data_IF_726286328400
#
_entry.id   IF_726286328400
#
_cell.length_a   1.000
_cell.length_b   1.000
_cell.length_c   1.000
_cell.angle_alpha   90.00
_cell.angle_beta   90.00
_cell.angle_gamma   90.00
#
_symmetry.space_group_name_H-M   'P 1'
#
loop_
_entity.id
_entity.type
_entity.pdbx_description
1 polymer ?
#
# COMPACT_ATOMS: atom_id res chain seq x y z
N UNK A 1 -32.42 -0.18 30.09
CA UNK A 1 -30.99 0.02 29.86
C UNK A 1 -30.86 0.59 28.63
N UNK A 2 -30.57 2.36 28.44
CA UNK A 2 -30.31 2.37 27.45
C UNK A 2 -28.90 2.80 27.48
N UNK A 3 -27.53 2.74 26.15
CA UNK A 3 -26.63 3.47 25.90
C UNK A 3 -26.25 4.15 24.96
N UNK A 4 -25.34 5.23 24.87
CA UNK A 4 -25.40 5.67 23.63
C UNK A 4 -23.74 5.71 23.51
N UNK A 5 -22.92 5.73 21.71
CA UNK A 5 -22.09 5.38 21.55
C UNK A 5 -21.59 6.32 20.61
N UNK A 6 -20.16 6.70 21.45
CA UNK A 6 -19.75 8.01 21.22
C UNK A 6 -17.89 7.74 21.03
N UNK A 7 -17.46 7.86 19.62
CA UNK A 7 -15.77 8.24 19.36
C UNK A 7 -15.03 9.38 19.86
N UNK A 8 -14.23 9.05 21.09
CA UNK A 8 -13.52 10.14 21.41
C UNK A 8 -12.11 10.76 20.37
N UNK A 9 -11.37 9.65 20.41
CA UNK A 9 -10.14 9.22 19.38
C UNK A 9 -10.48 8.08 18.49
N UNK A 10 -10.24 8.87 17.31
CA UNK A 10 -10.47 7.99 16.04
C UNK A 10 -9.83 6.83 15.90
N UNK A 11 -10.06 5.35 15.34
CA UNK A 11 -8.86 4.55 14.93
C UNK A 11 -7.44 5.25 14.44
N UNK A 12 -6.36 4.79 14.82
CA UNK A 12 -5.35 5.30 14.04
C UNK A 12 -4.58 4.32 13.64
N UNK A 13 -4.95 3.19 13.35
CA UNK A 13 -4.05 1.64 12.56
C UNK A 13 -4.29 2.43 11.17
N UNK A 14 -3.31 1.91 10.06
CA UNK A 14 -3.43 2.29 8.71
C UNK A 14 -4.12 0.83 7.92
N UNK A 15 -5.26 0.26 7.32
CA UNK A 15 -5.21 -0.54 6.75
C UNK A 15 -4.86 -0.77 5.04
N UNK A 16 -5.06 0.80 5.27
CA UNK A 16 -4.44 0.55 3.18
C UNK A 16 -4.36 2.06 2.79
N UNK A 17 -3.31 2.48 2.22
CA UNK A 17 -2.99 3.81 1.58
C UNK A 17 -2.83 3.92 0.25
N UNK A 18 -3.23 4.70 -0.32
CA UNK A 18 -3.43 5.57 -2.08
C UNK A 18 -2.91 6.14 -2.13
N UNK A 19 -2.21 7.11 -3.09
CA UNK A 19 -1.80 8.21 -3.33
C UNK A 19 -2.17 9.22 -4.57
N UNK A 20 -2.18 10.16 -5.12
CA UNK A 20 -3.01 10.35 -6.18
C UNK A 20 -3.24 12.14 -6.11
N UNK A 21 -3.41 12.41 -7.01
CA UNK A 21 -4.25 13.98 -7.33
C UNK A 21 -5.37 13.96 -7.00
N UNK A 22 -5.94 13.79 -5.83
CA UNK A 22 -7.38 13.55 -5.92
C UNK A 22 -7.88 15.04 -5.57
N UNK A 23 -7.37 16.66 -5.15
CA UNK A 23 -7.60 17.76 -4.88
C UNK A 23 -8.12 18.13 -6.75
N UNK A 24 -7.34 17.61 -7.72
CA UNK A 24 -7.16 18.12 -9.28
C UNK A 24 -6.20 18.88 -8.77
N UNK A 25 -5.25 18.90 -10.24
CA UNK A 25 -4.04 19.45 -10.17
C UNK A 25 -2.55 18.94 -9.90
N UNK A 26 -1.82 19.50 -9.88
CA UNK A 26 -0.25 18.94 -9.34
C UNK A 26 -0.29 18.28 -8.03
N UNK A 27 -0.05 18.88 -6.76
CA UNK A 27 -0.33 18.31 -5.28
C UNK A 27 -0.83 16.70 -5.54
N UNK A 28 -0.30 16.44 -4.88
CA UNK A 28 -0.52 14.81 -4.36
C UNK A 28 -0.87 14.98 -2.91
N UNK A 29 -1.83 14.13 -2.48
CA UNK A 29 -2.35 13.80 -1.36
C UNK A 29 -2.30 12.06 -1.34
N UNK A 30 -2.79 11.85 0.07
CA UNK A 30 -2.31 10.84 0.58
C UNK A 30 -3.51 10.20 0.82
N UNK A 31 -4.73 9.20 0.97
CA UNK A 31 -6.13 8.89 0.87
C UNK A 31 -5.44 7.25 1.69
N UNK A 32 -5.88 7.44 3.46
CA UNK A 32 -5.72 6.26 4.04
C UNK A 32 -7.47 6.18 4.33
N UNK A 33 -7.19 4.64 4.58
CA UNK A 33 -8.43 3.48 5.47
C UNK A 33 -7.66 3.52 6.41
N UNK A 34 -8.41 3.67 8.21
CA UNK A 34 -8.04 3.27 9.19
C UNK A 34 -9.72 2.28 9.69
N UNK A 35 -9.92 1.27 8.75
CA UNK A 35 -10.68 0.39 8.88
C UNK A 35 -12.09 0.91 8.55
N UNK A 36 -12.63 1.45 9.74
CA UNK A 36 -13.89 1.77 9.47
C UNK A 36 -14.39 3.45 8.85
N UNK A 37 -13.07 4.34 8.86
CA UNK A 37 -12.68 5.38 8.22
C UNK A 37 -12.13 5.62 7.27
N UNK A 38 -12.12 6.83 6.61
CA UNK A 38 -11.36 7.17 5.22
C UNK A 38 -10.89 8.67 5.63
N UNK A 39 -9.60 8.92 5.59
CA UNK A 39 -9.21 9.65 6.13
C UNK A 39 -8.17 10.70 5.01
N UNK A 40 -8.57 11.75 4.24
CA UNK A 40 -7.07 12.80 3.37
C UNK A 40 -5.88 13.64 4.20
N UNK A 41 -5.18 12.83 3.62
CA UNK A 41 -3.87 13.65 3.92
C UNK A 41 -3.51 14.69 3.13
N UNK A 42 -2.60 16.00 3.33
CA UNK A 42 -1.75 16.64 2.33
C UNK A 42 -0.51 16.46 2.78
N UNK A 43 0.46 16.34 2.77
CA UNK A 43 1.73 16.41 2.73
C UNK A 43 2.40 17.48 2.37
N UNK A 44 2.68 18.44 2.84
CA UNK A 44 2.81 19.92 2.92
C UNK A 44 4.71 19.79 2.42
N UNK A 45 4.97 20.43 1.05
CA UNK A 45 6.29 19.97 0.58
C UNK A 45 7.07 21.08 1.39
N UNK A 46 6.36 22.59 1.93
CA UNK A 46 7.36 23.69 2.42
C UNK A 46 8.20 23.39 3.50
N UNK A 47 6.69 22.99 4.67
CA UNK A 47 7.03 22.99 5.96
C UNK A 47 7.65 20.79 6.36
N UNK A 48 7.21 20.08 5.61
CA UNK A 48 7.40 18.71 5.39
C UNK A 48 6.20 18.62 6.68
N UNK A 49 5.56 18.88 7.21
CA UNK A 49 4.32 18.09 7.66
C UNK A 49 2.72 17.58 6.87
N UNK A 50 2.28 16.65 7.50
CA UNK A 50 1.61 15.98 7.23
C UNK A 50 0.12 16.36 7.69
N UNK A 51 -0.67 17.34 7.26
CA UNK A 51 -2.13 17.51 7.70
C UNK A 51 -3.35 17.00 7.25
N UNK A 52 -4.29 16.46 8.48
CA UNK A 52 -5.59 15.69 7.59
C UNK A 52 -6.28 17.00 6.93
N UNK A 53 -6.74 16.75 5.69
CA UNK A 53 -8.04 17.73 5.21
C UNK A 53 -9.17 17.51 5.28
N UNK A 54 -9.38 15.58 5.70
CA UNK A 54 -10.68 15.53 5.86
C UNK A 54 -10.72 14.19 6.84
N UNK A 55 -11.73 13.63 7.15
CA UNK A 55 -12.05 12.63 7.97
C UNK A 55 -13.68 12.40 8.17
N UNK A 56 -13.88 11.17 7.52
CA UNK A 56 -15.01 10.72 7.17
C UNK A 56 -15.29 9.37 7.42
N UNK A 57 -16.44 9.05 8.59
CA UNK A 57 -16.79 7.51 8.85
C UNK A 57 -17.80 7.12 8.14
N UNK A 58 -17.29 6.17 7.52
CA UNK A 58 -17.78 5.09 6.07
C UNK A 58 -18.79 3.92 6.67
N UNK A 59 -18.98 3.76 8.11
CA UNK A 59 -20.09 2.89 8.57
C UNK A 59 -19.93 1.52 8.43
N UNK A 60 -18.39 1.16 7.71
CA UNK A 60 -18.13 -1.09 7.42
C UNK A 60 -16.76 -0.52 7.43
N UNK A 61 -16.84 -1.98 6.84
CA UNK A 61 -15.04 -2.05 6.86
C UNK A 61 -14.46 -2.15 5.24
N UNK A 62 -13.04 -1.48 5.19
CA UNK A 62 -12.84 -1.17 4.25
C UNK A 62 -11.53 -2.31 3.97
N UNK A 63 -11.97 -3.17 2.58
CA UNK A 63 -11.02 -4.74 2.62
C UNK A 63 -10.63 -4.74 1.00
N UNK A 64 -10.18 -3.56 0.27
CA UNK A 64 -9.79 -2.65 -0.89
C UNK A 64 -9.88 -1.13 -1.07
N UNK A 65 -8.68 -0.92 -1.47
CA UNK A 65 -8.84 0.52 -1.72
C UNK A 65 -8.12 1.25 -2.98
N UNK A 66 -8.01 1.56 -4.03
CA UNK A 66 -7.20 1.49 -5.21
C UNK A 66 -7.42 3.55 -5.61
N UNK A 67 -6.66 4.14 -6.38
CA UNK A 67 -6.69 5.07 -7.10
C UNK A 67 -6.81 4.94 -8.46
N UNK A 68 -7.34 5.61 -9.17
CA UNK A 68 -7.06 5.76 -10.71
C UNK A 68 -7.62 6.95 -11.45
N UNK A 69 -7.23 6.95 -12.79
CA UNK A 69 -7.41 7.73 -13.70
C UNK A 69 -7.66 7.99 -14.50
N UNK A 70 -8.48 8.35 -15.42
CA UNK A 70 -9.46 8.32 -16.74
C UNK A 70 -8.56 8.65 -17.46
N UNK A 71 -8.07 7.94 -18.76
CA UNK A 71 -7.39 8.51 -19.97
C UNK A 71 -7.60 9.91 -20.17
N UNK A 72 -6.57 10.60 -20.22
CA UNK A 72 -6.60 12.13 -20.17
C UNK A 72 -7.22 13.31 -19.14
N UNK A 73 -7.78 12.39 -17.96
CA UNK A 73 -8.46 13.28 -16.80
C UNK A 73 -6.68 14.04 -16.10
N UNK A 74 -6.93 14.93 -15.22
CA UNK A 74 -6.43 15.92 -14.55
C UNK A 74 -6.65 15.22 -13.04
N UNK A 75 -7.26 14.38 -12.89
CA UNK A 75 -7.55 14.35 -10.86
C UNK A 75 -7.75 12.68 -11.24
N UNK A 76 -7.61 11.88 -9.82
CA UNK A 76 -7.76 10.89 -9.46
C UNK A 76 -9.32 10.23 -8.92
N UNK A 77 -10.09 9.46 -8.99
CA UNK A 77 -10.86 8.96 -8.31
C UNK A 77 -10.52 7.55 -6.95
N UNK A 78 -11.19 7.51 -6.62
CA UNK A 78 -10.79 6.17 -5.82
C UNK A 78 -12.36 5.37 -5.85
N UNK A 79 -11.60 3.99 -6.00
CA UNK A 79 -12.83 2.87 -5.76
C UNK A 79 -12.26 2.22 -4.52
N UNK A 80 -13.43 1.90 -3.75
CA UNK A 80 -13.21 1.03 -2.58
C UNK A 80 -14.42 -0.08 -2.71
N UNK A 81 -13.56 -0.88 -2.11
CA UNK A 81 -14.04 -2.39 -2.09
C UNK A 81 -14.47 -2.81 -0.18
N UNK A 82 -15.64 -2.84 -0.01
CA UNK A 82 -16.16 -3.21 1.42
C UNK A 82 -17.44 -4.11 2.09
N UNK A 83 -17.45 -4.49 3.15
CA UNK A 83 -18.24 -4.92 3.25
C UNK A 83 -19.93 -5.43 3.21
N UNK A 84 -19.84 -4.25 1.76
CA UNK A 84 -21.63 -3.94 1.85
C UNK A 84 -22.05 -4.97 0.24
N UNK A 85 -21.09 -5.29 -0.37
CA UNK A 85 -21.28 -6.16 -1.43
C UNK A 85 -21.74 -5.28 -2.58
N UNK A 86 -20.76 -4.46 -2.66
CA UNK A 86 -21.12 -3.16 -3.48
C UNK A 86 -19.98 -2.35 -3.48
N UNK A 87 -20.04 -1.90 -5.06
CA UNK A 87 -18.31 -1.03 -5.44
C UNK A 87 -18.83 -0.10 -5.24
N UNK A 88 -18.03 0.78 -5.25
CA UNK A 88 -18.42 2.36 -4.84
C UNK A 88 -17.05 3.51 -5.59
N UNK A 89 -17.17 4.09 -6.13
CA UNK A 89 -16.12 4.89 -6.81
C UNK A 89 -16.62 6.42 -6.09
N UNK A 90 -15.69 7.09 -5.52
CA UNK A 90 -15.63 8.40 -4.60
C UNK A 90 -15.14 9.60 -5.71
N UNK A 91 -15.04 10.44 -5.39
CA UNK A 91 -14.21 11.89 -6.21
C UNK A 91 -14.21 12.94 -4.86
N UNK A 92 -12.74 13.18 -4.36
CA UNK A 92 -12.77 14.69 -3.55
C UNK A 92 -13.08 15.51 -4.19
N UNK A 93 -14.14 16.45 -3.28
CA UNK A 93 -14.52 17.67 -4.05
C UNK A 93 -13.72 18.91 -3.23
N UNK A 94 -12.88 19.55 -3.19
CA UNK A 94 -11.93 20.44 -2.77
C UNK A 94 -13.03 21.65 -2.64
N UNK A 95 -13.53 22.01 -3.14
CA UNK A 95 -14.68 23.13 -2.66
C UNK A 95 -15.97 22.69 -1.60
N UNK A 96 -16.23 21.81 -1.28
CA UNK A 96 -17.08 21.38 -0.30
C UNK A 96 -16.18 20.30 0.97
N UNK A 97 -14.94 20.29 0.79
CA UNK A 97 -14.32 19.41 1.47
C UNK A 97 -15.07 18.07 1.27
N UNK A 98 -15.45 17.37 0.90
CA UNK A 98 -16.39 16.08 1.06
C UNK A 98 -15.84 14.98 -0.31
N UNK A 99 -15.58 13.55 0.39
CA UNK A 99 -15.82 12.53 -0.80
C UNK A 99 -17.14 12.34 -1.25
N UNK A 100 -17.21 13.00 -2.41
CA UNK A 100 -18.85 12.59 -3.09
C UNK A 100 -18.70 11.12 -3.97
N UNK A 101 -19.86 10.31 -3.57
CA UNK A 101 -20.14 8.96 -4.36
C UNK A 101 -20.65 8.96 -5.78
N UNK A 102 -19.59 8.81 -6.86
CA UNK A 102 -19.76 9.65 -8.06
C UNK A 102 -20.73 8.32 -8.71
N UNK A 103 -20.39 6.60 -7.74
CA UNK A 103 -20.75 5.74 -8.60
C UNK A 103 -21.19 4.81 -7.49
N UNK A 104 -22.05 4.02 -7.59
CA UNK A 104 -22.43 2.65 -6.40
C UNK A 104 -23.13 1.57 -6.89
N UNK A 105 -22.29 0.25 -7.38
CA UNK A 105 -23.02 -0.89 -8.21
C UNK A 105 -23.21 -1.76 -6.65
N UNK A 106 -24.43 -2.72 -7.17
CA UNK A 106 -24.55 -3.79 -6.03
C UNK A 106 -24.08 -4.89 -6.86
N UNK A 107 -23.20 -5.74 -6.33
CA UNK A 107 -23.42 -7.46 -7.49
C UNK A 107 -23.50 -8.51 -5.98
N UNK A 108 -23.49 -8.17 -5.19
CA UNK A 108 -23.61 -9.21 -3.81
C UNK A 108 -24.40 -8.79 -2.76
N UNK A 109 -24.21 -9.62 -1.54
CA UNK A 109 -24.13 -9.55 -0.19
C UNK A 109 -23.19 -9.14 0.70
N UNK A 110 -24.00 -8.35 1.77
CA UNK A 110 -23.30 -7.78 2.88
C UNK A 110 -22.42 -8.87 3.61
N UNK A 111 -21.11 -8.32 4.34
CA UNK A 111 -20.44 -8.95 4.92
C UNK A 111 -19.25 -9.59 4.19
N UNK A 112 -18.37 -9.65 5.47
CA UNK A 112 -16.57 -10.25 5.08
C UNK A 112 -16.97 -11.82 4.06
N UNK A 113 -17.51 -11.96 3.44
CA UNK A 113 -17.59 -12.96 2.51
C UNK A 113 -16.60 -14.11 2.13
N UNK A 114 -16.30 -15.21 1.91
CA UNK A 114 -15.34 -15.71 0.62
C UNK A 114 -16.05 -15.96 -0.50
N UNK A 115 -16.97 -16.05 -0.79
CA UNK A 115 -16.99 -15.94 -2.30
C UNK A 115 -17.96 -14.41 -2.81
N UNK A 116 -18.20 -13.49 -2.48
CA UNK A 116 -18.74 -11.94 -2.34
C UNK A 116 -17.43 -11.11 -2.95
N UNK A 117 -17.02 -10.60 -3.91
CA UNK A 117 -16.35 -9.62 -4.80
C UNK A 117 -15.95 -8.84 -3.41
N UNK A 118 -14.59 -7.97 -3.35
CA UNK A 118 -14.32 -6.91 -2.20
C UNK A 118 -12.98 -6.99 -1.46
N UNK A 119 -12.82 -8.29 -1.84
CA UNK A 119 -11.06 -8.54 -0.83
C UNK A 119 -9.99 -7.67 -1.43
N UNK A 120 -10.25 -8.45 -3.27
CA UNK A 120 -8.80 -8.04 -4.21
C UNK A 120 -9.25 -6.79 -5.07
N UNK A 121 -8.74 -5.63 -5.46
CA UNK A 121 -8.82 -4.98 -6.80
C UNK A 121 -7.50 -4.92 -7.58
N UNK A 122 -7.89 -4.99 -9.12
CA UNK A 122 -7.01 -4.55 -9.88
C UNK A 122 -7.75 -4.02 -10.51
N UNK A 123 -6.64 -2.59 -11.03
CA UNK A 123 -7.06 -1.31 -12.08
C UNK A 123 -6.28 -1.40 -13.48
N UNK A 124 -6.42 -1.49 -14.69
CA UNK A 124 -5.84 -0.99 -15.90
C UNK A 124 -5.43 0.15 -15.56
N UNK A 125 -3.74 0.39 -15.32
CA UNK A 125 -3.04 1.47 -15.39
C UNK A 125 -3.75 2.82 -16.06
N UNK A 126 -4.56 2.45 -16.96
CA UNK A 126 -5.15 3.70 -18.27
C UNK A 126 -5.96 4.28 -17.73
N UNK A 127 -6.99 3.58 -16.50
CA UNK A 127 -8.12 3.29 -15.95
C UNK A 127 -9.11 3.26 -16.72
N UNK A 128 -9.21 2.27 -17.80
CA UNK A 128 -10.14 1.76 -18.76
C UNK A 128 -11.04 0.43 -17.81
N UNK A 129 -10.45 0.06 -16.94
CA UNK A 129 -11.40 -0.92 -16.42
C UNK A 129 -10.72 -1.25 -14.87
N UNK A 130 -11.91 -2.37 -13.60
CA UNK A 130 -11.63 -2.28 -12.93
C UNK A 130 -12.06 -3.62 -12.77
N UNK A 131 -11.46 -4.62 -12.09
CA UNK A 131 -11.96 -6.15 -11.59
C UNK A 131 -11.52 -5.99 -10.31
N UNK A 132 -12.50 -6.94 -9.49
CA UNK A 132 -12.68 -6.90 -8.17
C UNK A 132 -12.95 -8.48 -8.36
N UNK A 133 -12.18 -9.10 -6.59
CA UNK A 133 -12.18 -10.53 -6.93
C UNK A 133 -12.81 -10.72 -5.12
N UNK A 134 -12.94 -12.02 -5.17
CA UNK A 134 -13.27 -12.58 -3.95
C UNK A 134 -12.21 -13.20 -3.11
N UNK A 135 -12.48 -13.80 -2.15
CA UNK A 135 -11.10 -14.52 -1.49
C UNK A 135 -11.42 -16.29 -2.53
N UNK A 136 -12.57 -16.02 -2.91
CA UNK A 136 -12.65 -17.59 -3.97
C UNK A 136 -13.43 -17.00 -4.64
N UNK A 137 -13.37 -18.12 -6.28
CA UNK A 137 -14.28 -18.12 -7.28
C UNK A 137 -14.98 -16.83 -7.87
N UNK A 138 -15.66 -16.09 -7.18
CA UNK A 138 -16.37 -14.87 -7.84
C UNK A 138 -15.37 -13.40 -8.01
N UNK A 139 -14.61 -13.10 -9.60
CA UNK A 139 -14.46 -12.50 -9.96
C UNK A 139 -15.76 -11.26 -10.88
N UNK A 140 -15.50 -10.10 -11.08
CA UNK A 140 -16.51 -9.09 -11.58
C UNK A 140 -15.04 -8.04 -12.03
N UNK A 141 -15.25 -7.84 -13.87
CA UNK A 141 -14.49 -6.57 -14.02
C UNK A 141 -15.81 -5.32 -14.50
N UNK A 142 -15.60 -4.46 -14.43
CA UNK A 142 -16.37 -2.89 -14.61
C UNK A 142 -15.09 -2.19 -15.77
N UNK A 143 -16.04 -2.07 -16.79
CA UNK A 143 -15.43 -1.15 -17.82
C UNK A 143 -15.76 0.48 -17.36
N UNK A 144 -14.83 1.35 -16.84
CA UNK A 144 -14.62 2.53 -16.90
C UNK A 144 -14.49 3.73 -17.88
N UNK A 145 -15.87 4.43 -18.64
CA UNK A 145 -15.64 5.38 -19.25
C UNK A 145 -16.22 6.76 -18.88
N UNK A 146 -16.18 7.71 -20.01
CA UNK A 146 -16.98 8.96 -19.71
C UNK A 146 -17.91 9.04 -20.55
N UNK A 147 -18.98 9.90 -20.23
CA UNK A 147 -19.99 10.40 -21.02
C UNK A 147 -19.69 11.59 -21.83
N UNK A 148 -20.13 12.68 -23.03
CA UNK A 148 -20.14 13.95 -23.32
C UNK A 148 -19.81 14.54 -22.72
N UNK A 149 -20.04 14.92 -21.32
CA UNK A 149 -20.18 15.44 -20.60
C UNK A 149 -18.73 15.54 -19.10
N UNK A 150 -18.26 14.76 -19.78
CA UNK A 150 -16.32 13.98 -19.22
C UNK A 150 -16.58 13.42 -17.97
N UNK A 151 -18.22 13.57 -17.45
CA UNK A 151 -18.36 12.67 -16.16
C UNK A 151 -18.12 11.49 -16.43
N UNK A 152 -17.66 9.98 -15.34
CA UNK A 152 -16.92 8.60 -15.54
C UNK A 152 -18.49 8.17 -15.41
N UNK A 153 -18.57 6.99 -16.00
CA UNK A 153 -19.57 6.36 -16.11
C UNK A 153 -18.88 4.27 -15.95
N UNK A 154 -19.94 3.91 -15.52
CA UNK A 154 -19.62 2.49 -14.77
C UNK A 154 -20.17 1.54 -15.81
N UNK A 155 -19.24 0.54 -16.55
CA UNK A 155 -20.92 -1.02 -17.21
C UNK A 155 -21.38 -1.17 -16.36
N UNK A 156 -22.07 -2.57 -16.42
CA UNK A 156 -22.67 -3.93 -16.21
C UNK A 156 -21.42 -4.59 -15.95
N UNK A 157 -21.33 -5.60 -14.82
CA UNK A 157 -20.23 -6.47 -14.62
C UNK A 157 -20.43 -7.25 -15.32
N UNK A 158 -18.98 -7.63 -15.93
CA UNK A 158 -18.71 -8.82 -16.66
C UNK A 158 -17.91 -9.71 -15.95
N UNK A 159 -18.58 -11.28 -15.85
CA UNK A 159 -18.03 -12.42 -15.01
C UNK A 159 -17.20 -12.89 -15.24
N UNK A 160 -15.96 -13.07 -14.87
CA UNK A 160 -14.57 -13.79 -14.71
C UNK A 160 -14.67 -15.41 -13.27
N UNK A 161 -15.64 -15.95 -13.54
CA UNK A 161 -15.84 -16.86 -12.32
C UNK A 161 -15.14 -18.07 -12.21
N UNK A 162 -14.45 -18.79 -11.79
CA UNK A 162 -13.81 -19.99 -11.93
C UNK A 162 -13.72 -20.62 -9.92
N UNK A 163 -14.74 -21.59 -10.26
CA UNK A 163 -15.34 -23.00 -9.27
C UNK A 163 -13.64 -23.19 -8.45
N UNK A 164 -13.87 -23.17 -6.96
CA UNK A 164 -12.58 -23.95 -6.73
C UNK A 164 -11.49 -23.90 -6.63
N UNK A 165 -11.61 -22.48 -7.07
CA UNK A 165 -10.34 -21.39 -7.33
C UNK A 165 -10.16 -20.27 -5.88
N UNK A 166 -9.08 -20.33 -5.28
CA UNK A 166 -8.59 -19.45 -4.18
C UNK A 166 -8.00 -18.36 -4.94
N UNK A 167 -7.95 -16.88 -4.48
CA UNK A 167 -7.30 -16.48 -5.08
C UNK A 167 -6.28 -15.49 -3.94
N UNK A 168 -4.86 -15.05 -3.94
CA UNK A 168 -4.25 -14.61 -3.29
C UNK A 168 -4.00 -13.17 -3.42
N UNK A 169 -4.04 -12.96 -4.79
CA UNK A 169 -3.55 -11.20 -4.60
C UNK A 169 -4.11 -11.03 -6.35
N UNK A 170 -4.70 -9.85 -6.63
CA UNK A 170 -4.43 -9.69 -7.85
C UNK A 170 -3.88 -8.15 -8.46
N UNK A 171 -3.57 -8.14 -9.78
CA UNK A 171 -2.92 -6.32 -10.20
C UNK A 171 -3.23 -6.24 -11.51
N UNK A 172 -3.46 -5.07 -11.78
CA UNK A 172 -3.98 -4.54 -13.74
C UNK A 172 -2.41 -4.75 -13.96
N UNK A 173 -2.15 -5.00 -15.10
CA UNK A 173 -0.90 -5.28 -16.16
C UNK A 173 -1.01 -3.78 -16.65
N UNK A 174 -0.07 -3.04 -16.88
CA UNK A 174 0.02 -2.11 -17.78
C UNK A 174 0.72 -2.50 -19.07
N UNK A 175 -0.96 -2.81 -19.80
CA UNK A 175 -0.35 -3.25 -21.38
C UNK A 175 -0.85 -2.00 -22.48
N UNK A 176 0.10 -1.09 -22.09
CA UNK A 176 -0.25 0.04 -22.60
C UNK A 176 -1.66 0.55 -23.11
N UNK A 177 -2.40 1.01 -24.61
CA UNK A 177 -3.89 0.31 -25.19
C UNK A 177 -4.15 -0.63 -25.80
N UNK A 178 -3.76 -1.59 -25.24
CA UNK A 178 -3.98 -3.02 -25.68
C UNK A 178 -5.10 -3.68 -24.99
N UNK A 179 -5.80 -4.16 -25.14
CA UNK A 179 -6.91 -5.11 -24.46
C UNK A 179 -6.40 -5.38 -22.58
N UNK A 180 -7.19 -4.51 -21.95
CA UNK A 180 -6.94 -4.54 -20.46
C UNK A 180 -6.50 -5.80 -19.56
N UNK A 181 -5.62 -6.61 -19.13
CA UNK A 181 -5.22 -7.49 -18.27
C UNK A 181 -4.79 -7.64 -16.98
N UNK A 182 -5.65 -8.66 -16.29
CA UNK A 182 -5.67 -8.30 -14.76
C UNK A 182 -4.88 -10.01 -14.33
N UNK A 183 -3.82 -9.78 -13.72
CA UNK A 183 -2.43 -11.12 -13.34
C UNK A 183 -3.19 -11.42 -12.03
N UNK A 184 -3.45 -12.71 -11.48
CA UNK A 184 -4.07 -13.33 -10.07
C UNK A 184 -3.08 -14.44 -9.96
N UNK A 185 -2.94 -14.70 -8.40
CA UNK A 185 -2.40 -15.38 -8.07
C UNK A 185 -3.66 -16.41 -7.71
N UNK A 186 -3.17 -17.60 -8.06
CA UNK A 186 -4.27 -18.58 -7.81
C UNK A 186 -3.80 -20.38 -7.99
N UNK A 187 -5.13 -20.68 -6.55
CA UNK A 187 -4.78 -22.22 -6.08
C UNK A 187 -6.27 -22.57 -6.65
N UNK A 188 -6.18 -24.11 -7.66
CA UNK A 188 -7.37 -24.95 -7.73
C UNK A 188 -7.38 -25.58 -6.32
N UNK A 189 -7.96 -26.25 -5.83
CA UNK A 189 -8.43 -26.52 -4.38
C UNK A 189 -9.04 -28.09 -5.10
N UNK A 190 -9.84 -28.56 -6.06
CA UNK A 190 -10.33 -29.37 -6.19
C UNK A 190 -9.96 -30.82 -5.97
N UNK A 191 -9.36 -31.16 -6.60
CA UNK A 191 -8.40 -32.54 -6.38
C UNK A 191 -7.86 -32.48 -5.14
N UNK A 192 -7.66 -31.81 -4.23
CA UNK A 192 -6.97 -31.70 -2.74
C UNK A 192 -8.34 -32.40 -1.87
N UNK A 193 -9.57 -31.58 -2.35
CA UNK A 193 -10.92 -32.10 -1.31
C UNK A 193 -11.25 -33.50 -1.53
N UNK A 194 -10.72 -33.79 -2.86
CA UNK A 194 -11.28 -35.31 -3.76
C UNK A 194 -10.16 -36.54 -2.99
N UNK A 195 -9.35 -35.99 -2.45
CA UNK A 195 -7.75 -37.02 -2.42
C UNK A 195 -7.98 -37.30 -0.16
N UNK A 196 -8.02 -38.28 -0.13
CA UNK A 196 -8.36 -38.54 1.44
C UNK A 196 -6.70 -38.83 1.97
N UNK A 197 -5.97 -39.05 0.77
CA UNK A 197 -4.13 -39.56 1.19
C UNK A 197 -3.85 -37.85 1.89
N UNK A 198 -4.07 -36.73 1.31
CA UNK A 198 -3.54 -35.55 1.50
C UNK A 198 -2.45 -35.50 0.60
N UNK A 199 -2.21 -36.20 -0.66
CA UNK A 199 -0.59 -36.31 -1.75
C UNK A 199 -1.28 -35.33 -2.05
N UNK A 200 -2.87 -34.67 -2.89
CA UNK A 200 -3.11 -34.11 -3.78
C UNK A 200 -2.76 -32.40 -3.55
N UNK A 201 -3.11 -32.22 -2.08
CA UNK A 201 -3.20 -30.71 -1.58
C UNK A 201 -1.66 -30.77 -1.34
N UNK A 202 -0.12 -30.98 -1.11
CA UNK A 202 1.17 -31.38 -1.54
C UNK A 202 1.93 -30.81 -2.34
N UNK A 203 1.01 -31.34 -3.47
CA UNK A 203 1.04 -31.66 -4.92
C UNK A 203 0.94 -29.81 -5.62
N UNK A 204 -0.15 -29.81 -5.26
CA UNK A 204 -1.32 -28.46 -5.94
C UNK A 204 0.00 -27.40 -6.02
N UNK A 205 0.07 -26.55 -7.05
CA UNK A 205 0.86 -25.24 -7.16
C UNK A 205 0.14 -24.09 -6.96
N UNK A 206 0.55 -23.34 -6.50
CA UNK A 206 0.15 -21.58 -7.15
C UNK A 206 0.52 -21.50 -8.38
N UNK A 207 -0.73 -20.74 -9.24
CA UNK A 207 -0.78 -20.48 -10.63
C UNK A 207 -0.97 -19.04 -10.90
N UNK A 208 -0.29 -18.47 -11.62
CA UNK A 208 -0.38 -17.15 -12.12
C UNK A 208 -0.86 -17.38 -13.45
N UNK A 209 -2.08 -16.49 -13.11
CA UNK A 209 -3.36 -16.46 -14.56
C UNK A 209 -3.62 -15.00 -15.13
N UNK A 210 -3.70 -15.06 -15.92
CA UNK A 210 -3.72 -13.90 -17.04
C UNK A 210 -5.62 -14.12 -17.50
N UNK A 211 -6.13 -12.81 -16.87
CA UNK A 211 -7.58 -12.53 -17.35
C UNK A 211 -7.52 -11.26 -18.19
N UNK A 212 -7.88 -10.94 -19.77
CA UNK A 212 -7.96 -10.19 -20.54
C UNK A 212 -9.40 -9.98 -20.37
N UNK A 213 -9.46 -8.75 -20.82
CA UNK A 213 -11.04 -8.06 -21.09
C UNK A 213 -11.09 -7.98 -22.51
N UNK A 214 -11.35 -8.14 -23.48
CA UNK A 214 -11.62 -7.92 -24.55
C UNK A 214 -13.13 -6.97 -25.11
N UNK A 215 -12.50 -5.83 -25.07
CA UNK A 215 -13.30 -4.42 -25.07
C UNK A 215 -14.40 -4.34 -26.40
N UNK A 216 -13.88 -4.67 -27.29
CA UNK A 216 -14.32 -5.16 -28.44
C UNK A 216 -15.82 -6.26 -28.25
N UNK A 217 -15.26 -7.38 -28.06
CA UNK A 217 -16.47 -8.49 -27.59
C UNK A 217 -16.81 -8.35 -26.33
N UNK A 218 -16.60 -7.91 -25.32
CA UNK A 218 -17.29 -7.09 -24.55
C UNK A 218 -17.49 -8.24 -23.57
N UNK A 219 -16.25 -9.26 -23.38
CA UNK A 219 -16.12 -10.45 -22.44
C UNK A 219 -14.68 -10.75 -21.79
N UNK A 220 -14.49 -11.24 -20.21
CA UNK A 220 -13.45 -11.70 -20.05
C UNK A 220 -13.34 -12.78 -20.29
N UNK A 221 -11.81 -13.58 -20.89
CA UNK A 221 -11.36 -14.70 -21.08
C UNK A 221 -10.01 -15.19 -20.40
N UNK A 222 -10.00 -16.29 -19.58
CA UNK A 222 -8.88 -16.90 -19.28
C UNK A 222 -7.51 -17.06 -20.17
N UNK A 223 -6.95 -15.93 -20.25
CA UNK A 223 -5.90 -15.81 -21.27
C UNK A 223 -4.50 -16.59 -21.33
N UNK A 224 -4.25 -16.73 -20.17
CA UNK A 224 -2.90 -17.47 -20.12
C UNK A 224 -2.91 -18.49 -18.09
N UNK A 225 -2.43 -19.32 -18.40
CA UNK A 225 -2.39 -19.66 -16.58
C UNK A 225 -0.83 -20.32 -16.61
N UNK A 226 -0.02 -20.19 -15.91
CA UNK A 226 1.15 -21.30 -15.82
C UNK A 226 1.61 -21.51 -14.16
N UNK A 227 2.20 -22.66 -13.80
CA UNK A 227 1.97 -22.68 -12.12
C UNK A 227 3.84 -22.14 -11.95
N UNK A 228 3.61 -21.36 -10.82
CA UNK A 228 4.73 -21.25 -10.15
C UNK A 228 5.42 -22.14 -9.57
N UNK A 229 6.80 -22.12 -9.17
CA UNK A 229 7.37 -22.71 -8.70
C UNK A 229 7.53 -22.73 -7.25
N UNK A 230 7.81 -21.87 -6.64
CA UNK A 230 7.13 -21.19 -5.56
C UNK A 230 5.47 -20.46 -4.95
N UNK A 231 5.30 -20.80 -3.53
CA UNK A 231 4.21 -20.01 -3.62
C UNK A 231 4.34 -18.34 -3.16
N UNK A 232 3.80 -17.45 -4.04
CA UNK A 232 3.87 -16.11 -4.07
C UNK A 232 3.07 -15.44 -2.96
N UNK A 233 3.07 -14.43 -2.64
CA UNK A 233 2.49 -13.87 -1.58
C UNK A 233 1.51 -12.15 -1.95
N UNK A 234 2.49 -11.67 -2.76
CA UNK A 234 1.41 -10.67 -3.98
C UNK A 234 2.18 -10.50 -5.20
N UNK A 235 1.73 -9.64 -5.95
CA UNK A 235 2.69 -9.06 -7.06
C UNK A 235 2.46 -7.65 -7.11
N UNK A 236 3.48 -7.63 -8.47
CA UNK A 236 3.91 -5.23 -8.96
C UNK A 236 3.38 -5.59 -10.56
N UNK A 237 2.89 -4.69 -9.87
CA UNK A 237 2.91 -3.76 -12.06
C UNK A 237 3.42 -3.41 -12.08
N UNK A 238 4.48 -3.77 -13.33
CA UNK A 238 5.68 -3.20 -14.04
C UNK A 238 4.52 -2.17 -14.92
N UNK A 239 5.27 -1.24 -15.38
CA UNK A 239 5.11 -0.39 -16.34
C UNK A 239 5.03 -0.72 -17.72
N UNK A 240 4.34 -0.31 -18.54
CA UNK A 240 4.50 -1.01 -19.67
C UNK A 240 3.94 0.34 -20.67
N UNK A 241 3.98 -0.49 -22.42
CA UNK A 241 3.72 0.62 -22.98
C UNK A 241 4.89 1.34 -23.51
N UNK A 242 4.91 2.61 -23.51
CA UNK A 242 6.09 3.52 -24.08
C UNK A 242 6.80 3.67 -22.71
N UNK A 243 6.25 2.93 -21.63
CA UNK A 243 7.17 3.48 -20.25
C UNK A 243 7.93 2.08 -19.82
N UNK A 244 7.71 1.24 -20.36
CA UNK A 244 8.68 0.45 -19.88
C UNK A 244 7.80 -1.31 -20.46
N UNK A 245 8.53 -2.57 -20.00
CA UNK A 245 8.35 -3.57 -20.61
C UNK A 245 7.31 -4.46 -19.87
N UNK A 246 6.35 -4.02 -19.33
CA UNK A 246 5.21 -4.35 -18.95
C UNK A 246 4.95 -5.60 -18.22
N UNK A 247 4.08 -6.46 -17.82
CA UNK A 247 4.27 -7.51 -17.12
C UNK A 247 4.15 -7.15 -15.47
N UNK A 248 4.89 -8.63 -14.84
CA UNK A 248 4.52 -8.77 -13.50
C UNK A 248 5.50 -8.96 -12.73
N UNK A 249 6.25 -8.29 -11.63
CA UNK A 249 6.89 -8.79 -10.21
C UNK A 249 6.54 -9.31 -9.55
N UNK A 250 6.62 -11.18 -9.17
CA UNK A 250 6.14 -12.06 -8.18
C UNK A 250 6.94 -12.11 -7.08
N UNK A 251 6.16 -11.15 -5.97
CA UNK A 251 7.04 -11.60 -4.90
C UNK A 251 6.60 -13.28 -4.10
N UNK A 252 7.80 -13.78 -3.83
CA UNK A 252 7.82 -15.29 -3.19
C UNK A 252 8.77 -15.58 -2.36
N UNK A 253 8.34 -16.78 -1.20
CA UNK A 253 9.52 -16.71 -0.11
C UNK A 253 10.49 -17.13 -0.69
N UNK A 254 11.66 -15.91 -0.33
CA UNK A 254 13.41 -15.80 -0.80
C UNK A 254 13.15 -15.42 -2.37
N UNK A 255 12.71 -15.19 -2.74
CA UNK A 255 12.76 -14.98 -4.18
C UNK A 255 11.85 -13.78 -4.87
N UNK A 256 12.32 -13.15 -5.95
CA UNK A 256 11.70 -12.12 -6.42
C UNK A 256 11.63 -12.45 -7.92
N UNK A 257 10.50 -12.95 -8.40
CA UNK A 257 10.20 -13.40 -10.32
C UNK A 257 9.34 -12.41 -10.94
N UNK A 258 10.62 -11.89 -12.31
CA UNK A 258 10.01 -11.14 -12.71
C UNK A 258 9.17 -12.49 -14.25
N UNK A 259 7.94 -11.98 -14.69
CA UNK A 259 6.94 -12.64 -15.41
C UNK A 259 6.44 -11.98 -17.06
N UNK A 260 6.64 -12.19 -17.75
CA UNK A 260 5.57 -11.25 -18.73
C UNK A 260 5.17 -12.26 -19.93
N UNK A 261 3.96 -12.04 -20.62
CA UNK A 261 3.48 -12.84 -21.70
C UNK A 261 4.56 -12.96 -22.71
N UNK A 262 4.66 -14.29 -23.88
CA UNK A 262 4.94 -14.32 -24.85
C UNK A 262 6.27 -14.58 -24.54
N UNK A 263 7.39 -14.25 -25.37
CA UNK A 263 8.77 -14.81 -25.19
C UNK A 263 9.96 -14.37 -24.85
N UNK A 264 9.04 -13.83 -23.65
CA UNK A 264 9.72 -13.16 -22.19
C UNK A 264 10.26 -14.55 -21.62
N UNK A 265 11.74 -15.22 -20.98
CA UNK A 265 11.95 -15.75 -20.12
C UNK A 265 11.66 -15.32 -18.37
N UNK A 266 11.37 -16.14 -17.77
CA UNK A 266 11.42 -16.14 -16.08
C UNK A 266 12.54 -16.02 -15.93
N UNK A 267 12.48 -14.73 -15.41
CA UNK A 267 13.76 -13.49 -14.49
C UNK A 267 13.64 -14.14 -13.36
N UNK A 268 14.78 -14.39 -12.36
CA UNK A 268 14.68 -14.77 -10.77
C UNK A 268 15.68 -13.98 -10.10
N UNK A 269 15.50 -13.80 -8.92
CA UNK A 269 16.71 -12.77 -8.24
C UNK A 269 16.10 -13.65 -7.00
N UNK A 270 17.25 -13.50 -6.05
CA UNK A 270 17.44 -14.16 -4.51
C UNK A 270 16.40 -12.89 -3.71
N UNK A 271 16.23 -13.14 -3.14
CA UNK A 271 15.95 -11.78 -1.76
C UNK A 271 17.13 -12.10 -0.81
N UNK A 272 18.28 -10.71 -0.91
CA UNK A 272 19.60 -10.48 -0.04
C UNK A 272 19.10 -10.64 1.54
N UNK A 273 20.13 -10.72 2.21
CA UNK A 273 19.61 -11.43 3.48
C UNK A 273 20.55 -10.27 4.19
N UNK A 274 20.44 -10.26 5.38
CA UNK A 274 21.62 -9.72 6.55
C UNK A 274 22.26 -9.92 6.89
N UNK A 275 24.13 -9.46 6.86
CA UNK A 275 25.27 -10.28 7.27
C UNK A 275 24.16 -10.89 8.93
N UNK A 276 24.89 -12.13 8.91
CA UNK A 276 25.21 -12.43 10.67
C UNK A 276 23.56 -12.02 11.13
N UNK A 277 22.82 -12.07 10.80
CA UNK A 277 21.43 -12.18 11.17
C UNK A 277 21.00 -13.63 12.07
N UNK A 278 20.50 -12.89 12.83
CA UNK A 278 20.02 -13.35 14.40
C UNK A 278 18.91 -14.37 14.72
N UNK A 279 17.84 -13.82 13.42
CA UNK A 279 16.72 -15.10 12.95
C UNK A 279 17.00 -16.44 13.01
N UNK A 280 16.55 -17.12 13.17
CA UNK A 280 16.53 -18.58 12.46
C UNK A 280 17.09 -18.99 11.10
N UNK A 281 17.75 -19.51 10.37
CA UNK A 281 18.35 -19.60 9.50
C UNK A 281 17.20 -20.53 8.35
N UNK A 282 16.25 -21.24 9.01
CA UNK A 282 15.59 -22.24 8.27
C UNK A 282 14.41 -21.35 7.82
N UNK A 283 14.14 -20.10 8.20
CA UNK A 283 13.17 -19.03 8.19
C UNK A 283 13.25 -18.28 6.88
N UNK A 284 12.28 -18.40 6.21
CA UNK A 284 12.23 -17.89 5.19
C UNK A 284 12.02 -16.23 4.65
N UNK A 285 12.48 -15.10 4.21
CA UNK A 285 12.27 -13.84 3.74
C UNK A 285 11.12 -13.86 2.66
N UNK A 286 10.01 -12.60 3.18
CA UNK A 286 9.07 -12.06 2.13
C UNK A 286 9.43 -10.58 1.91
N UNK A 287 9.09 -10.40 0.87
CA UNK A 287 8.13 -8.88 0.45
C UNK A 287 7.09 -8.35 1.69
N UNK A 288 6.88 -7.50 2.17
CA UNK A 288 5.40 -6.90 2.88
C UNK A 288 4.38 -5.84 2.18
N UNK A 289 4.87 -4.88 1.52
CA UNK A 289 4.77 -4.33 0.88
C UNK A 289 5.30 -3.59 -0.37
N UNK A 290 4.85 -2.85 -1.50
CA UNK A 290 5.52 -2.34 -2.51
C UNK A 290 4.87 -1.22 -2.97
N UNK A 291 6.16 -0.33 -3.38
CA UNK A 291 5.39 1.26 -4.10
C UNK A 291 6.13 1.36 -5.60
N UNK A 292 5.73 1.84 -6.48
CA UNK A 292 5.81 2.39 -7.68
C UNK A 292 6.14 3.44 -7.70
N UNK A 293 7.02 3.94 -8.21
CA UNK A 293 7.54 5.29 -8.79
C UNK A 293 7.70 5.09 -10.44
N UNK A 294 6.96 5.80 -10.80
CA UNK A 294 7.33 6.40 -12.29
C UNK A 294 7.32 7.92 -12.90
N UNK A 295 8.43 7.72 -13.53
CA UNK A 295 8.70 9.01 -14.00
C UNK A 295 9.05 9.34 -15.71
N UNK A 296 8.77 10.34 -16.73
CA UNK A 296 9.09 9.75 -17.74
C UNK A 296 10.04 9.61 -18.02
N UNK A 297 11.37 9.47 -17.73
CA UNK A 297 12.42 8.53 -17.58
C UNK A 297 12.76 7.70 -17.44
N UNK A 298 12.59 6.92 -16.03
CA UNK A 298 12.98 6.28 -15.66
C UNK A 298 11.62 5.88 -14.77
N UNK A 299 11.63 4.32 -14.43
CA UNK A 299 10.97 4.14 -13.03
C UNK A 299 11.72 2.91 -11.98
N UNK A 300 11.45 2.94 -10.91
CA UNK A 300 11.78 1.57 -10.16
C UNK A 300 10.67 1.28 -8.77
N UNK A 301 11.24 0.32 -7.88
CA UNK A 301 10.02 -0.01 -6.89
C UNK A 301 10.83 -0.08 -5.66
N UNK A 302 10.01 0.47 -4.70
CA UNK A 302 10.72 0.33 -3.42
C UNK A 302 9.58 -0.74 -3.10
N UNK A 303 10.87 -2.12 -2.43
CA UNK A 303 9.69 -3.37 -1.65
C UNK A 303 10.48 -3.12 -0.40
N UNK A 304 9.39 -4.21 0.62
CA UNK A 304 9.62 -3.70 1.79
C UNK A 304 9.62 -5.50 2.28
N UNK A 305 10.72 -5.95 2.83
CA UNK A 305 11.04 -7.09 3.79
C UNK A 305 10.04 -7.15 4.99
N UNK A 306 10.20 -8.12 5.64
CA UNK A 306 9.21 -8.49 7.28
C UNK A 306 10.05 -7.90 7.74
N UNK A 307 11.68 -7.26 7.71
CA UNK A 307 12.54 -6.85 8.90
C UNK A 307 12.54 -5.28 8.70
N UNK A 308 11.79 -5.17 7.57
CA UNK A 308 11.73 -3.08 7.48
C UNK A 308 12.86 -2.84 6.57
N UNK A 309 13.43 -3.84 5.84
CA UNK A 309 14.29 -3.50 4.83
C UNK A 309 13.60 -3.18 3.29
N UNK A 310 13.96 -1.93 3.37
CA UNK A 310 13.57 -1.32 1.39
C UNK A 310 14.10 -1.57 0.43
N UNK A 311 14.20 -2.23 -0.24
CA UNK A 311 15.35 -2.47 -1.79
C UNK A 311 14.49 -1.64 -2.67
N UNK A 312 15.59 -1.26 -3.43
CA UNK A 312 15.38 -0.50 -4.48
C UNK A 312 15.65 -1.71 -5.77
N UNK A 313 14.62 -2.11 -6.60
CA UNK A 313 14.62 -2.46 -7.77
C UNK A 313 14.71 -1.94 -8.81
N UNK A 314 15.47 -2.25 -9.43
CA UNK A 314 15.61 -1.74 -10.96
C UNK A 314 15.24 -3.06 -12.33
N UNK A 315 14.69 -2.70 -12.94
CA UNK A 315 15.12 -3.82 -14.46
C UNK A 315 15.66 -3.29 -15.40
N UNK A 316 16.90 -3.92 -15.82
CA UNK A 316 17.12 -3.41 -16.96
C UNK A 316 16.75 -4.39 -18.32
N UNK A 317 16.96 -3.73 -19.28
CA UNK A 317 15.18 -4.05 -20.66
C UNK A 317 16.94 -3.84 -21.58
N UNK A 318 17.22 -4.73 -22.30
CA UNK A 318 17.73 -4.87 -23.80
C UNK A 318 16.62 -5.12 -24.69
N UNK A 319 16.53 -4.03 -25.79
CA UNK A 319 14.95 -3.68 -26.37
C UNK A 319 14.09 -3.44 -25.73
N UNK A 320 13.06 -4.62 -25.82
CA UNK A 320 11.78 -5.06 -25.20
C UNK A 320 11.74 -6.06 -24.19
N UNK A 321 12.41 -6.69 -24.33
CA UNK A 321 12.88 -8.06 -23.43
C UNK A 321 13.90 -7.45 -22.10
N UNK A 322 13.19 -7.64 -21.02
CA UNK A 322 14.14 -7.52 -19.67
C UNK A 322 15.03 -8.55 -19.53
N UNK A 323 16.14 -8.01 -19.43
CA UNK A 323 16.94 -9.31 -19.29
C UNK A 323 17.60 -9.02 -17.64
N UNK A 324 17.70 -8.57 -16.81
CA UNK A 324 17.78 -9.22 -15.63
C UNK A 324 17.13 -7.69 -14.37
N UNK A 325 17.10 -8.56 -13.10
CA UNK A 325 16.31 -7.68 -12.04
C UNK A 325 17.71 -7.40 -11.40
N UNK A 326 17.93 -6.06 -10.56
CA UNK A 326 18.63 -5.36 -9.79
C UNK A 326 17.99 -5.13 -8.84
N UNK A 327 18.61 -5.66 -7.82
CA UNK A 327 18.42 -5.41 -6.31
C UNK A 327 18.95 -4.27 -5.14
N UNK A 328 18.81 -3.54 -5.16
CA UNK A 328 20.03 -2.63 -4.01
C UNK A 328 19.38 -2.55 -2.75
N UNK A 329 19.88 -2.32 -1.47
CA UNK A 329 19.50 -1.78 -0.46
C UNK A 329 19.29 -0.29 0.01
N UNK A 330 18.54 0.13 0.20
CA UNK A 330 17.44 1.31 -0.40
C UNK A 330 18.40 2.10 1.59
N UNK A 331 17.32 1.34 2.59
CA UNK A 331 16.97 2.23 3.72
C UNK A 331 16.10 1.06 4.68
N UNK A 332 15.95 1.71 6.01
CA UNK A 332 15.50 0.84 6.47
C UNK A 332 14.56 1.28 7.70
N UNK A 333 13.41 1.20 7.18
CA UNK A 333 11.75 1.30 8.25
C UNK A 333 11.12 0.71 8.96
N UNK A 334 10.28 1.09 10.06
CA UNK A 334 9.53 0.28 10.48
C UNK A 334 8.43 -0.72 9.42
N UNK A 335 8.02 -1.71 9.59
CA UNK A 335 7.19 -2.57 8.36
C UNK A 335 6.32 -1.47 8.35
N UNK A 336 5.68 -1.78 7.08
CA UNK A 336 4.66 -0.83 6.27
C UNK A 336 3.70 -2.04 6.15
N UNK A 337 2.20 -1.34 6.06
CA UNK A 337 1.13 -2.57 5.43
C UNK A 337 1.08 -1.55 3.92
N UNK A 338 1.46 -0.27 3.80
CA UNK A 338 1.52 0.69 2.63
C UNK A 338 2.88 1.77 2.50
N UNK A 339 3.20 1.89 1.33
CA UNK A 339 4.39 2.51 1.22
C UNK A 339 3.51 3.53 -0.07
N UNK A 340 3.83 5.10 -0.04
CA UNK A 340 3.59 5.85 -1.23
C UNK A 340 4.65 6.76 -1.32
N UNK A 341 5.28 6.77 -3.02
CA UNK A 341 6.14 7.34 -3.29
C UNK A 341 5.49 9.06 -3.95
N UNK A 342 5.69 9.86 -3.44
CA UNK A 342 5.14 10.99 -3.60
C UNK A 342 5.75 11.94 -4.81
N UNK A 343 5.87 12.62 -5.69
CA UNK A 343 6.33 13.10 -7.20
C UNK A 343 7.23 14.45 -6.46
N UNK A 344 6.83 14.60 -5.24
CA UNK A 344 7.55 15.61 -4.81
C UNK A 344 8.79 15.76 -3.75
N UNK A 345 9.51 14.25 -3.73
CA UNK A 345 10.75 13.62 -3.20
C UNK A 345 10.18 12.93 -1.84
N UNK A 346 8.95 12.72 -1.60
CA UNK A 346 8.86 12.44 -0.16
C UNK A 346 8.14 10.92 -0.35
N UNK A 347 8.48 9.69 0.32
CA UNK A 347 7.74 9.06 0.70
C UNK A 347 6.74 8.91 2.37
N UNK A 348 5.88 8.59 2.00
CA UNK A 348 5.15 7.78 3.08
C UNK A 348 4.75 6.13 3.74
N UNK A 349 4.74 6.23 4.90
CA UNK A 349 5.34 4.63 5.22
C UNK A 349 4.17 4.90 6.25
N UNK A 350 3.24 3.93 5.77
CA UNK A 350 2.11 3.57 6.75
C UNK A 350 2.68 2.46 7.44
N UNK A 351 3.21 2.28 8.71
CA UNK A 351 3.28 1.40 9.47
C UNK A 351 2.43 0.13 10.15
N UNK A 352 2.36 -0.84 10.58
CA UNK A 352 1.40 -2.22 10.19
C UNK A 352 0.68 -2.02 11.76
N UNK A 353 1.96 -1.30 12.73
CA UNK A 353 1.32 -1.35 13.99
C UNK A 353 2.22 0.18 14.61
N UNK A 354 1.97 1.21 15.46
CA UNK A 354 2.84 2.24 16.33
C UNK A 354 2.58 3.22 14.66
N UNK A 355 3.23 4.31 15.38
CA UNK A 355 3.50 5.62 14.56
C UNK A 355 3.64 5.14 13.41
N UNK A 356 3.32 5.98 12.02
CA UNK A 356 3.46 6.68 10.72
C UNK A 356 4.35 7.54 10.12
N UNK A 357 5.27 7.63 9.08
CA UNK A 357 6.29 8.44 9.32
C UNK A 357 5.92 9.22 7.81
N UNK A 358 6.60 10.07 7.82
CA UNK A 358 6.86 10.78 6.11
C UNK A 358 8.51 11.01 6.22
N UNK A 359 8.93 10.64 4.94
CA UNK A 359 10.51 10.88 5.30
C UNK A 359 10.59 11.54 3.76
N UNK A 360 11.34 12.37 3.81
CA UNK A 360 12.12 12.94 2.27
C UNK A 360 13.16 12.08 1.80
N UNK A 361 12.86 12.11 0.35
CA UNK A 361 13.95 10.92 -0.39
C UNK A 361 15.03 11.99 -0.72
N UNK A 362 16.20 12.19 -0.15
CA UNK A 362 17.27 12.67 0.05
C UNK A 362 18.06 12.51 -1.08
N UNK A 363 18.38 11.19 -1.61
CA UNK A 363 19.02 10.60 -2.45
C UNK A 363 18.24 9.21 -3.22
N UNK A 364 18.45 9.20 -4.48
CA UNK A 364 18.10 7.47 -5.02
C UNK A 364 18.53 6.17 -4.74
N UNK A 365 19.77 6.38 -3.71
CA UNK A 365 20.49 5.42 -3.74
C UNK A 365 21.04 4.47 -5.02
N UNK A 366 21.45 5.49 -6.30
CA UNK A 366 22.25 5.31 -7.14
C UNK A 366 24.12 5.14 -6.83
N UNK A 367 24.43 6.36 -6.35
CA UNK A 367 25.97 6.95 -5.95
C UNK A 367 26.69 6.41 -4.81
N UNK A 368 26.57 5.27 -4.32
CA UNK A 368 26.90 4.95 -3.26
C UNK A 368 27.64 3.83 -3.30
N UNK A 369 28.55 3.18 -2.16
CA UNK A 369 29.30 2.12 -1.92
C UNK A 369 28.43 1.03 -1.60
N UNK A 370 26.83 0.77 -1.83
CA UNK A 370 26.28 -0.07 -1.44
C UNK A 370 26.54 -1.38 -2.22
N UNK A 371 26.72 -2.38 -1.97
CA UNK A 371 26.73 -3.73 -2.81
C UNK A 371 24.96 -3.59 -4.09
N UNK A 372 25.08 -2.96 -5.59
CA UNK A 372 23.60 -3.97 -6.62
C UNK A 372 23.79 -5.15 -6.82
N UNK A 373 23.25 -6.12 -6.49
CA UNK A 373 22.60 -7.53 -6.92
C UNK A 373 21.85 -7.42 -8.38
N UNK A 374 22.28 -8.59 -9.07
CA UNK A 374 21.97 -8.60 -10.15
C UNK A 374 21.47 -10.58 -10.08
N UNK A 375 20.07 -10.87 -10.65
CA UNK A 375 20.15 -11.91 -10.94
C UNK A 375 20.67 -12.39 -12.28
N UNK A 376 21.48 -11.63 -13.03
CA UNK A 376 22.67 -12.62 -14.11
C UNK A 376 23.79 -12.51 -12.82
N UNK A 377 24.14 -12.94 -12.32
CA UNK A 377 25.61 -13.04 -11.04
C UNK A 377 25.24 -14.40 -10.37
N UNK A 378 26.27 -15.20 -10.77
CA UNK A 378 26.30 -16.87 -10.67
C UNK A 378 26.53 -16.91 -8.95
N UNK A 379 25.14 -17.59 -8.97
CA UNK A 379 25.52 -17.98 -7.04
C UNK A 379 25.08 -19.38 -7.08
N UNK A 380 25.68 -20.27 -6.33
CA UNK A 380 25.41 -21.38 -6.10
C UNK A 380 24.12 -22.11 -5.72
N UNK A 381 24.02 -23.38 -6.07
CA UNK A 381 21.83 -23.24 -5.74
C UNK A 381 22.10 -23.39 -4.05
N UNK A 382 21.15 -22.69 -3.43
CA UNK A 382 21.06 -21.80 -2.16
C UNK A 382 21.72 -21.34 -1.47
N UNK A 383 22.79 -20.07 -2.43
CA UNK A 383 23.00 -19.37 -1.80
C UNK A 383 22.43 -17.87 -2.28
N UNK A 384 23.05 -17.20 -1.46
CA UNK A 384 21.79 -15.89 -1.34
C UNK A 384 23.15 -14.46 -0.77
N UNK A 385 22.00 -13.53 -1.90
CA UNK A 385 23.03 -11.96 -1.47
C UNK A 385 23.39 -11.75 0.19
N UNK A 386 24.33 -10.78 0.26
CA UNK A 386 24.23 -10.21 1.28
C UNK A 386 24.44 -8.91 1.74
N UNK A 387 24.10 -7.71 2.91
CA UNK A 387 23.96 -7.33 2.57
C UNK A 387 24.17 -6.60 4.11
N UNK A 388 24.60 -5.40 4.57
CA UNK A 388 24.57 -4.92 5.96
C UNK A 388 23.65 -3.70 6.33
N UNK A 389 22.89 -3.80 7.19
CA UNK A 389 21.97 -2.77 7.53
C UNK A 389 22.77 -1.66 8.30
N UNK A 390 22.26 -0.47 8.01
CA UNK A 390 23.21 0.87 8.49
C UNK A 390 21.47 1.94 8.50
N UNK A 391 22.60 2.87 9.32
CA UNK A 391 20.94 4.20 9.72
C UNK A 391 20.74 4.88 7.88
N UNK A 392 20.01 5.67 8.70
CA UNK A 392 18.85 6.17 6.99
C UNK A 392 20.34 7.26 6.52
N UNK A 393 20.33 7.20 4.98
CA UNK A 393 20.85 8.00 4.44
C UNK A 393 20.21 8.14 2.88
N UNK A 394 19.44 7.46 2.69
CA UNK A 394 18.61 8.16 1.16
C UNK A 394 17.62 8.78 1.85
N UNK A 395 16.97 8.59 3.64
CA UNK A 395 15.79 8.59 3.82
C UNK A 395 16.06 10.17 5.31
N UNK A 396 15.25 10.81 4.94
CA UNK A 396 15.40 12.02 6.15
C UNK A 396 14.30 12.20 6.62
N UNK A 397 13.57 11.68 7.84
CA UNK A 397 12.65 11.91 8.97
C UNK A 397 12.10 12.99 9.08
N UNK A 398 11.01 13.54 8.44
CA UNK A 398 10.38 14.64 8.38
C UNK A 398 9.34 15.00 9.29
N UNK A 399 8.27 13.84 9.21
CA UNK A 399 7.16 13.64 10.12
C UNK A 399 6.62 12.52 10.49
N UNK A 400 6.22 12.48 12.41
CA UNK A 400 5.84 11.34 12.80
C UNK A 400 4.40 11.67 12.99
N UNK A 401 3.45 10.83 12.62
CA UNK A 401 1.92 10.66 12.89
C UNK A 401 1.91 9.92 13.92
N UNK A 402 1.58 10.26 14.92
CA UNK A 402 1.25 9.56 16.25
C UNK A 402 -0.17 8.65 15.59
N UNK A 403 0.23 6.85 16.13
CA UNK A 403 -0.80 5.98 16.25
C UNK A 403 -0.81 5.49 17.75
N UNK A 404 -1.75 4.95 18.11
CA UNK A 404 -2.27 4.10 19.25
C UNK A 404 -2.16 2.87 18.83
N UNK A 405 -2.24 2.49 17.46
CA UNK A 405 -2.38 1.25 17.37
C UNK A 405 -1.50 -0.09 17.62
N UNK A 406 -1.40 -0.90 18.20
CA UNK A 406 -2.44 -1.89 18.88
C UNK A 406 -2.68 -1.23 20.01
N UNK A 407 -3.62 -0.47 20.59
CA UNK A 407 -3.81 -0.55 22.16
C UNK A 407 -4.56 -1.80 22.76
N UNK A 408 -3.65 -2.06 23.64
CA UNK A 408 -2.97 -3.62 24.12
C UNK A 408 -4.46 -3.75 25.48
N UNK A 409 -3.94 -2.12 26.26
CA UNK A 409 -4.82 -2.18 27.54
C UNK A 409 -4.68 -0.89 27.85
N UNK A 410 -6.07 -0.37 28.65
CA UNK A 410 -5.58 0.73 29.15
C UNK A 410 -6.21 1.26 30.78
N UNK A 411 -5.75 2.28 30.92
CA UNK A 411 -6.46 2.65 32.37
C UNK A 411 -6.58 3.73 32.79
N UNK A 412 -7.83 4.59 33.38
CA UNK A 412 -8.02 5.30 33.56
C UNK A 412 -7.98 6.00 34.84
N UNK A 413 -7.27 7.12 35.23
CA UNK A 413 -6.54 7.47 36.78
C UNK A 413 -5.84 8.45 36.62
N UNK A 414 -6.55 9.27 37.56
CA UNK A 414 -5.59 10.97 38.06
C UNK A 414 -4.47 10.24 39.02
N UNK A 415 -3.39 10.12 38.11
CA UNK A 415 -2.15 9.88 38.76
C UNK A 415 -1.08 11.16 39.03
N UNK A 416 -1.38 11.66 38.13
CA UNK A 416 -0.73 13.39 37.95
C UNK A 416 -1.70 14.34 38.83
N UNK A 417 -2.36 13.72 39.34
CA UNK A 417 -3.17 14.91 40.66
C UNK A 417 -3.64 16.05 39.38
N UNK A 418 -4.05 15.90 38.60
CA UNK A 418 -4.78 16.88 37.43
C UNK A 418 -6.10 17.41 37.42
N UNK A 419 -7.08 17.04 39.06
CA UNK A 419 -8.51 16.72 38.66
C UNK A 419 -9.09 15.87 37.82
N UNK A 420 -8.61 16.61 36.14
CA UNK A 420 -9.02 15.52 35.09
C UNK A 420 -7.96 14.20 35.02
N UNK A 421 -9.04 12.71 35.19
CA UNK A 421 -7.57 11.50 34.83
C UNK A 421 -7.27 11.43 33.46
N UNK A 422 -6.49 11.09 33.54
CA UNK A 422 -5.30 10.83 32.44
C UNK A 422 -5.51 9.33 31.73
N UNK A 423 -5.77 9.10 30.49
CA UNK A 423 -5.69 7.41 29.94
C UNK A 423 -4.29 7.36 29.71
N UNK A 424 -3.86 6.01 30.57
CA UNK A 424 -2.68 5.42 30.68
C UNK A 424 -2.76 4.28 29.70
N UNK A 425 -1.91 4.38 28.60
CA UNK A 425 -2.49 2.96 27.36
C UNK A 425 -1.08 2.32 27.17
N UNK A 426 -0.99 1.02 26.90
CA UNK A 426 -0.11 0.32 26.74
C UNK A 426 -0.57 0.08 24.96
N UNK A 427 0.35 0.78 24.40
CA UNK A 427 0.93 0.25 22.29
C UNK A 427 2.01 -0.07 22.19
N UNK A 428 1.32 -0.75 21.02
CA UNK A 428 2.67 -0.58 19.73
C UNK A 428 2.82 -2.17 19.91
N UNK A 429 4.17 -2.57 19.20
CA UNK A 429 4.86 -4.05 19.02
C UNK A 429 5.92 -4.05 19.21
N UNK A 430 6.05 -4.86 19.21
CA UNK A 430 7.93 -5.84 19.42
C UNK A 430 8.48 -4.37 20.08
N UNK A 431 9.55 -4.18 19.62
CA UNK A 431 11.02 -3.04 20.09
C UNK A 431 10.04 -1.81 20.49
N UNK A 432 8.93 -1.56 19.67
CA UNK A 432 8.13 -0.15 19.06
C UNK A 432 6.90 -0.05 20.20
N UNK A 433 7.21 -0.90 21.02
CA UNK A 433 6.14 -0.84 22.54
C UNK A 433 6.38 0.65 23.32
N UNK A 434 5.43 1.18 23.89
CA UNK A 434 5.28 2.09 24.71
C UNK A 434 4.07 2.37 25.47
N UNK A 435 4.72 3.04 26.67
CA UNK A 435 3.56 3.35 27.76
C UNK A 435 3.20 4.84 27.30
N UNK A 436 1.59 5.20 26.82
CA UNK A 436 1.99 6.50 26.60
C UNK A 436 0.25 6.68 27.35
N UNK A 437 0.65 8.55 28.02
CA UNK A 437 -0.10 9.33 28.78
C UNK A 437 -0.67 10.11 27.97
N UNK A 438 -2.38 9.83 28.08
CA UNK A 438 -3.27 10.80 27.18
C UNK A 438 -4.10 11.89 28.21
N UNK A 439 -3.96 13.27 27.71
CA UNK A 439 -4.27 14.13 28.62
C UNK A 439 -5.38 14.76 27.44
N UNK A 440 -6.86 15.24 27.62
CA UNK A 440 -7.78 15.78 26.79
C UNK A 440 -7.21 17.72 26.99
N UNK A 441 -6.66 17.80 25.92
CA UNK A 441 -6.22 19.07 26.15
C UNK A 441 -5.78 19.83 25.01
N UNK A 442 -5.08 21.01 24.58
CA UNK A 442 -4.82 21.56 23.12
C UNK A 442 -2.70 20.95 23.55
N UNK A 443 -2.43 20.62 23.11
CA UNK A 443 -0.73 20.08 22.43
C UNK A 443 0.28 21.80 22.40
N UNK A 444 1.16 21.10 23.41
CA UNK A 444 1.81 22.11 23.93
C UNK A 444 3.51 21.73 23.22
N UNK A 445 3.77 22.40 22.14
CA UNK A 445 5.18 22.50 21.71
C UNK A 445 6.15 23.17 22.63
N UNK A 446 7.07 22.43 23.25
CA UNK A 446 7.95 22.53 23.93
C UNK A 446 9.56 22.97 23.27
N UNK A 447 9.11 24.80 23.31
CA UNK A 447 10.36 25.08 22.16
C UNK A 447 11.74 25.51 23.03
N UNK A 448 11.88 25.81 24.11
CA UNK A 448 12.72 25.53 25.11
C UNK A 448 12.99 25.38 26.82
N UNK A 449 13.88 24.76 27.37
CA UNK A 449 13.33 24.13 28.55
C UNK A 449 14.92 24.62 29.01
N UNK A 450 14.79 25.55 30.47
CA UNK A 450 15.58 26.07 30.99
C UNK A 450 15.14 26.10 32.64
N UNK A 451 15.86 25.52 33.31
CA UNK A 451 15.98 25.35 34.97
C UNK A 451 16.33 27.11 35.40
N UNK A 452 15.80 27.30 36.43
CA UNK A 452 15.67 28.52 36.98
C UNK A 452 16.34 28.26 38.55
N UNK A 453 17.26 29.03 39.49
CA UNK A 453 17.52 28.69 40.02
C UNK A 453 16.24 29.59 41.63
N UNK A 454 16.06 28.99 42.63
CA UNK A 454 14.69 29.74 43.33
C UNK A 454 13.66 29.65 42.89
N UNK A 455 12.58 30.10 43.64
CA UNK A 455 11.32 29.58 43.36
C UNK A 455 10.86 31.40 42.25
N UNK A 456 11.06 31.28 41.10
CA UNK A 456 9.87 32.07 40.33
C UNK A 456 9.23 32.26 40.49
N UNK A 457 8.40 33.45 40.90
CA UNK A 457 6.92 33.90 40.97
C UNK A 457 6.21 35.14 39.46
N UNK A 458 6.84 35.24 38.62
CA UNK A 458 6.38 35.15 37.53
C UNK A 458 7.38 35.85 36.28
N UNK A 459 6.79 36.06 34.86
CA UNK A 459 7.50 36.02 33.88
C UNK A 459 6.61 36.99 33.20
N UNK A 460 7.71 38.22 32.65
CA UNK A 460 6.80 39.35 31.69
C UNK A 460 7.93 39.00 30.04
N UNK A 461 7.79 39.60 29.11
CA UNK A 461 7.94 39.73 27.38
C UNK A 461 7.59 40.61 27.40
N UNK A 462 9.16 41.66 26.82
CA UNK A 462 8.44 43.15 26.43
C UNK A 462 9.22 43.28 25.16
N UNK A 463 8.42 43.76 24.14
CA UNK A 463 9.31 44.15 23.23
C UNK A 463 10.57 45.43 23.39
N UNK A 464 11.04 45.52 22.39
CA UNK A 464 12.15 46.81 22.59
C UNK A 464 11.84 47.69 22.03
N UNK A 465 10.36 47.94 21.02
CA UNK A 465 9.80 48.96 20.57
C UNK A 465 8.05 48.98 20.66
N UNK A 466 7.24 49.85 20.44
CA UNK A 466 6.54 49.63 20.16
C UNK A 466 5.70 49.47 19.31
N UNK A 467 4.71 48.46 18.35
CA UNK A 467 4.14 48.37 16.79
C UNK A 467 3.98 49.89 16.05
N UNK A 468 4.61 50.16 15.48
CA UNK A 468 4.50 51.50 14.71
C UNK A 468 4.72 52.65 14.82
N UNK A 469 6.28 52.60 15.44
CA UNK A 469 7.19 54.32 15.88
C UNK A 469 8.57 53.67 14.84
#
# INVERSE_FOLDING_TARGET
MYLYNLTLQKGTGVTHAVHGNFSGGKQQEVLLSRGKSLELLRPDSNTGKVHTLLSTEIFGCIRALMAFRLTGGTKDYIVAGSDSGRIVILEYIPSKNALEKVHQETFGKSGCRRIVPGQYFAIDPKGRAVMIGAVEKQKLAYIMNRDTQARLTISSPLEAHKSNTLTYHMVGVDVGFDNPMFACLEIDYEEADMDPSGDAAQRTQQTLTFYELDLGLNHVVRKYSEPLEEHANFLVSVPGGNDGPSGVLICSENYLTYKNLGDQHDIRCPIPRRRNDLDDPERGMIFICSATHRTKSMYFFLLQTEQGDIFKITLETDDDVVSEIKLKYFDTVPPATAMCVLKTGFLFVASEFGNHYLYQIAHLGDDDDEPEFSSAMPLEEGETFFFAPRALKNLVLVDELPSFAPIITSQVADLANEDTPQLYVLCGRGPRSTLRVLRHGLEVSEMAVSELPGNPNAVWTVKKRADGA
#
